data_IF_311567655610
#
_entry.id   IF_311567655610
#
_cell.length_a   1.000
_cell.length_b   1.000
_cell.length_c   1.000
_cell.angle_alpha   90.00
_cell.angle_beta   90.00
_cell.angle_gamma   90.00
#
_symmetry.space_group_name_H-M   'P 1'
#
loop_
_entity.id
_entity.type
_entity.pdbx_description
1 polymer ?
#
# COMPACT_ATOMS: atom_id res chain seq x y z
N UNK A 1 -1.84 -0.49 15.16
CA UNK A 1 -1.37 0.49 14.20
C UNK A 1 -1.20 1.68 14.69
N UNK A 2 -0.16 2.68 14.27
CA UNK A 2 0.05 4.08 14.72
C UNK A 2 -0.44 5.04 13.30
N UNK A 3 -0.37 4.27 12.41
CA UNK A 3 -0.51 5.03 10.78
C UNK A 3 -2.53 4.82 10.40
N UNK A 4 -2.90 4.05 11.02
CA UNK A 4 -4.20 3.62 10.79
C UNK A 4 -5.13 4.79 11.44
N UNK A 5 -4.88 5.33 12.54
CA UNK A 5 -5.99 6.78 12.75
C UNK A 5 -5.99 7.60 11.71
N UNK A 6 -4.55 8.04 11.41
CA UNK A 6 -4.45 9.03 10.85
C UNK A 6 -5.28 9.23 9.37
N UNK A 7 -4.96 7.61 8.38
CA UNK A 7 -5.61 7.21 7.22
C UNK A 7 -6.75 7.06 7.39
N UNK A 8 -7.28 6.53 8.49
CA UNK A 8 -9.28 6.24 8.98
C UNK A 8 -9.65 7.95 8.65
N UNK A 9 -8.88 8.92 9.38
CA UNK A 9 -9.13 10.69 9.30
C UNK A 9 -9.60 11.23 8.10
N UNK A 10 -8.60 10.51 6.80
CA UNK A 10 -8.52 10.79 5.57
C UNK A 10 -9.78 11.15 5.05
N UNK A 11 -10.49 9.74 5.50
CA UNK A 11 -11.67 9.10 4.52
C UNK A 11 -11.19 8.42 3.47
N UNK A 12 -10.04 8.10 2.79
CA UNK A 12 -9.12 7.40 1.69
C UNK A 12 -7.85 6.48 1.80
N UNK A 13 -7.46 6.23 1.59
CA UNK A 13 -6.30 5.76 0.96
C UNK A 13 -5.79 4.66 -0.37
N UNK A 14 -4.52 5.04 -0.56
CA UNK A 14 -4.05 4.07 -1.88
C UNK A 14 -3.51 2.97 -1.37
N UNK A 15 -3.75 1.52 -2.13
CA UNK A 15 -3.40 0.15 -2.17
C UNK A 15 -2.34 0.61 -3.52
N UNK A 16 -0.90 0.37 -3.32
CA UNK A 16 0.91 0.01 -4.27
C UNK A 16 0.83 -1.45 -3.97
N UNK A 17 0.92 -2.12 -5.24
CA UNK A 17 0.77 -3.70 -5.33
C UNK A 17 2.38 -3.43 -5.59
N UNK A 18 3.41 -4.00 -5.07
CA UNK A 18 4.90 -3.80 -4.47
C UNK A 18 5.17 -5.14 -6.10
N UNK A 19 5.97 -4.78 -6.84
CA UNK A 19 6.74 -5.71 -7.63
C UNK A 19 8.03 -6.63 -6.81
N UNK A 20 8.24 -7.63 -7.19
CA UNK A 20 9.73 -8.49 -6.68
C UNK A 20 10.83 -7.67 -5.96
N UNK A 21 11.09 -7.13 -6.84
CA UNK A 21 12.23 -5.85 -6.32
C UNK A 21 12.18 -5.16 -5.57
N UNK A 22 10.99 -4.74 -5.02
CA UNK A 22 10.57 -3.74 -3.96
C UNK A 22 10.55 -4.06 -2.84
N UNK A 23 11.47 -5.32 -2.64
CA UNK A 23 11.17 -5.39 -1.43
C UNK A 23 12.02 -4.33 0.06
N UNK A 24 13.02 -3.52 -0.63
CA UNK A 24 13.28 -2.74 0.66
C UNK A 24 12.33 -1.94 0.78
N UNK A 25 11.43 -1.38 0.26
CA UNK A 25 10.01 -0.60 -0.03
C UNK A 25 8.97 -1.14 0.87
N UNK A 26 9.08 -2.45 0.94
CA UNK A 26 8.33 -2.79 1.93
C UNK A 26 9.08 -3.18 3.10
N UNK A 27 9.74 -3.18 3.70
CA UNK A 27 10.50 -3.19 4.92
C UNK A 27 10.42 -2.08 5.29
N UNK A 28 10.48 -1.04 4.51
CA UNK A 28 10.57 0.27 5.30
C UNK A 28 8.96 0.63 5.50
N UNK A 29 8.38 0.75 4.65
CA UNK A 29 6.58 0.65 5.51
C UNK A 29 6.62 -0.14 6.63
N UNK A 30 6.64 -1.35 6.53
CA UNK A 30 6.78 -1.78 7.37
C UNK A 30 7.54 -1.65 9.16
N UNK A 31 8.42 -1.09 8.61
CA UNK A 31 9.14 -0.83 9.96
C UNK A 31 8.61 0.38 10.64
N UNK A 32 9.23 0.87 11.93
CA UNK A 32 8.86 2.12 12.80
C UNK A 32 10.01 3.20 12.22
N UNK A 33 10.24 3.44 11.17
CA UNK A 33 10.67 4.89 10.39
C UNK A 33 9.78 5.75 11.05
N UNK A 34 10.65 6.30 10.70
CA UNK A 34 9.56 8.57 11.24
C UNK A 34 9.44 9.10 10.05
N UNK A 35 10.45 8.28 9.17
CA UNK A 35 10.39 9.27 7.66
C UNK A 35 10.73 7.80 6.93
N UNK A 36 9.20 7.35 6.39
CA UNK A 36 8.57 6.24 5.69
C UNK A 36 8.97 6.26 3.82
N UNK A 37 9.08 7.93 3.45
CA UNK A 37 8.89 8.17 2.24
C UNK A 37 10.50 8.99 1.93
N UNK A 38 11.35 9.60 2.99
CA UNK A 38 12.73 9.59 2.61
C UNK A 38 13.25 8.50 1.65
N UNK A 39 13.73 8.75 -0.06
CA UNK A 39 14.16 8.20 -1.08
C UNK A 39 13.51 7.11 -1.61
N UNK A 40 11.98 7.46 -1.35
CA UNK A 40 11.23 6.86 -2.16
C UNK A 40 9.84 8.06 -3.34
N UNK A 41 10.54 7.87 -4.38
CA UNK A 41 9.62 8.46 -5.39
C UNK A 41 7.64 8.03 -4.97
N UNK A 42 7.14 9.03 -4.81
CA UNK A 42 5.86 9.15 -4.94
C UNK A 42 5.55 10.29 -5.50
N UNK A 43 3.67 10.14 -5.11
CA UNK A 43 2.60 11.43 -6.17
C UNK A 43 1.18 11.11 -5.43
N UNK A 44 0.59 12.13 -5.59
CA UNK A 44 -0.60 12.05 -5.31
C UNK A 44 -1.62 11.59 -5.99
N UNK A 45 -2.75 10.94 -5.36
CA UNK A 45 -3.92 10.31 -6.13
C UNK A 45 -4.98 11.15 -6.40
N UNK A 46 -5.67 11.13 -6.79
CA UNK A 46 -7.61 11.91 -6.92
C UNK A 46 -7.72 12.23 -5.68
N UNK A 47 -7.76 11.39 -4.76
CA UNK A 47 -8.31 11.42 -3.42
C UNK A 47 -7.08 11.92 -2.41
N UNK A 48 -6.04 12.37 -2.89
CA UNK A 48 -4.71 12.81 -2.07
C UNK A 48 -4.35 11.63 -1.51
N UNK A 49 -4.32 10.16 -1.76
CA UNK A 49 -3.57 9.50 -1.15
C UNK A 49 -2.13 9.33 -1.82
N UNK A 50 -1.20 8.72 -1.24
CA UNK A 50 0.53 8.74 -1.44
C UNK A 50 0.67 7.39 -2.44
N UNK A 51 0.81 7.56 -3.82
CA UNK A 51 0.92 6.36 -4.62
C UNK A 51 2.20 6.48 -4.80
N UNK A 52 3.23 4.97 -4.13
CA UNK A 52 4.53 5.23 -5.10
C UNK A 52 5.10 5.21 -6.10
N UNK A 53 6.17 5.43 -6.70
CA UNK A 53 6.51 5.09 -7.94
C UNK A 53 6.95 3.88 -8.32
N UNK A 54 7.11 3.31 -9.71
CA UNK A 54 7.52 1.65 -9.82
C UNK A 54 7.27 1.06 -9.19
N UNK A 55 5.81 0.98 -8.78
CA UNK A 55 4.70 0.14 -8.58
C UNK A 55 3.85 -0.77 -9.74
N UNK A 56 3.61 -2.48 -9.75
CA UNK A 56 3.04 -2.58 -10.88
C UNK A 56 1.77 -2.31 -11.28
N UNK A 57 1.17 -1.90 -9.88
CA UNK A 57 -0.47 -1.23 -9.74
C UNK A 57 -0.80 -0.67 -8.68
N UNK A 58 -1.34 0.22 -8.95
CA UNK A 58 -2.30 0.99 -7.46
C UNK A 58 -4.02 1.21 -7.45
N UNK A 59 -4.30 1.36 -6.82
CA UNK A 59 -5.48 1.39 -6.26
C UNK A 59 -5.92 2.62 -5.12
N UNK A 60 -6.73 3.77 -6.02
CA UNK A 60 -7.11 4.93 -5.02
C UNK A 60 -8.22 4.42 -4.33
N UNK A 61 -8.95 4.91 -3.36
CA UNK A 61 -9.98 4.59 -2.66
C UNK A 61 -10.59 5.20 -2.12
N UNK A 62 -11.79 5.44 -1.81
CA UNK A 62 -12.47 6.22 -0.77
C UNK A 62 -12.59 5.39 0.50
N UNK A 63 -12.78 5.33 1.68
CA UNK A 63 -13.51 4.64 2.91
C UNK A 63 -15.06 4.39 2.59
N UNK A 64 -15.10 3.35 2.72
CA UNK A 64 -17.00 2.49 2.44
C UNK A 64 -17.09 2.54 3.39
N UNK A 65 -17.05 1.73 4.26
CA UNK A 65 -17.04 0.85 5.69
C UNK A 65 -15.83 0.28 6.42
N UNK A 66 -16.27 0.55 7.44
CA UNK A 66 -14.96 0.03 8.69
C UNK A 66 -15.62 -0.90 9.95
N UNK A 67 -15.14 -2.03 10.00
CA UNK A 67 -16.00 -3.09 10.57
C UNK A 67 -14.90 -3.85 11.90
N UNK A 68 -15.07 -3.73 12.98
CA UNK A 68 -14.04 -3.73 14.12
C UNK A 68 -14.34 -5.20 14.17
N UNK A 69 -12.94 -6.33 14.09
CA UNK A 69 -13.06 -7.65 14.13
C UNK A 69 -11.68 -8.49 15.00
N UNK A 70 -12.13 -8.15 16.29
CA UNK A 70 -11.09 -8.51 17.56
C UNK A 70 -9.99 -7.59 17.71
N UNK A 71 -8.78 -7.72 17.04
CA UNK A 71 -7.82 -6.99 17.39
C UNK A 71 -7.20 -6.16 16.24
N UNK A 72 -8.14 -6.18 15.13
CA UNK A 72 -8.00 -5.01 13.44
C UNK A 72 -9.68 -4.94 13.24
N UNK A 73 -9.12 -3.73 12.38
CA UNK A 73 -10.33 -3.42 11.43
C UNK A 73 -10.25 -3.90 10.21
N UNK A 74 -11.52 -4.26 9.77
CA UNK A 74 -11.76 -4.51 8.40
C UNK A 74 -12.22 -3.44 7.59
N UNK A 75 -11.29 -2.57 6.91
CA UNK A 75 -11.42 -1.75 6.21
C UNK A 75 -12.08 -2.07 4.48
N UNK A 76 -13.40 -1.52 4.23
CA UNK A 76 -13.50 -2.04 2.53
C UNK A 76 -13.24 -0.73 2.02
N UNK A 77 -12.78 -0.30 1.15
CA UNK A 77 -12.43 0.35 -0.10
C UNK A 77 -13.17 0.44 -1.28
N UNK A 78 -14.13 1.44 -1.43
CA UNK A 78 -15.09 1.83 -2.65
C UNK A 78 -13.23 2.13 -3.92
N UNK A 79 -13.40 1.67 -4.69
CA UNK A 79 -12.57 2.24 -5.57
C UNK A 79 -12.48 3.48 -6.65
N UNK A 80 -11.66 4.38 -6.64
CA UNK A 80 -12.03 5.90 -7.58
C UNK A 80 -11.73 5.58 -8.53
N UNK A 81 -10.31 5.56 -8.30
CA UNK A 81 -9.23 5.19 -9.84
C UNK A 81 -7.99 4.43 -9.20
N UNK A 82 -7.81 3.58 -10.60
CA UNK A 82 -6.69 2.49 -10.70
C UNK A 82 -5.89 2.63 -11.68
N UNK A 83 -4.50 2.00 -11.41
CA UNK A 83 -3.66 1.84 -12.82
C UNK A 83 -2.94 0.64 -13.01
N UNK A 84 -2.52 0.26 -13.93
CA UNK A 84 -1.70 -0.59 -14.28
C UNK A 84 -0.26 0.42 -14.42
N UNK A 85 0.99 0.33 -13.41
CA UNK A 85 2.70 0.71 -13.71
C UNK A 85 3.17 -0.04 -14.67
N UNK A 86 3.52 -1.33 -14.49
CA UNK A 86 4.46 -1.76 -15.01
C UNK A 86 4.12 -3.23 -15.02
N UNK A 87 4.89 -3.99 -16.07
CA UNK A 87 4.55 -5.65 -15.84
C UNK A 87 5.92 -6.07 -15.28
N UNK A 88 5.91 -6.81 -14.42
CA UNK A 88 6.41 -7.94 -13.34
C UNK A 88 6.16 -9.19 -12.62
N UNK A 89 6.77 -9.76 -12.12
CA UNK A 89 6.19 -10.61 -11.03
C UNK A 89 6.13 -9.84 -9.59
N UNK A 90 4.81 -10.15 -8.65
CA UNK A 90 4.61 -9.50 -7.58
C UNK A 90 5.50 -9.83 -6.47
N UNK A 91 5.52 -8.99 -5.55
CA UNK A 91 6.55 -9.78 -4.50
C UNK A 91 5.60 -9.98 -3.61
N UNK A 92 6.01 -11.46 -3.37
CA UNK A 92 4.91 -12.59 -2.18
C UNK A 92 6.02 -12.39 -0.93
N UNK A 93 5.05 -12.37 -0.18
CA UNK A 93 5.11 -12.55 1.76
C UNK A 93 4.86 -13.92 1.88
N UNK A 94 5.94 -14.75 2.15
CA UNK A 94 5.03 -16.43 2.81
C UNK A 94 6.34 -16.75 3.35
N UNK A 95 5.74 -17.45 4.61
CA UNK A 95 5.98 -18.35 5.83
C UNK A 95 7.22 -17.44 6.62
N UNK A 96 7.17 -16.34 6.86
CA UNK A 96 7.72 -15.12 7.03
C UNK A 96 9.25 -14.86 6.31
N UNK A 97 9.25 -14.61 5.15
CA UNK A 97 10.20 -14.14 4.20
C UNK A 97 9.50 -13.83 2.81
N UNK A 98 10.43 -12.91 2.45
CA UNK A 98 9.97 -12.17 1.00
C UNK A 98 10.27 -13.41 -0.21
N UNK A 99 9.53 -13.84 -1.06
CA UNK A 99 9.79 -14.43 -2.50
C UNK A 99 9.29 -13.59 -3.75
N UNK A 100 10.60 -14.00 -4.68
CA UNK A 100 9.80 -13.61 -6.42
C UNK A 100 8.86 -14.88 -6.67
N UNK A 101 7.75 -14.52 -7.57
CA UNK A 101 7.67 -15.29 -8.42
C UNK A 101 8.01 -15.52 -9.67
N UNK A 102 8.90 -16.67 -9.43
CA UNK A 102 9.29 -17.27 -11.09
C UNK A 102 8.22 -17.10 -11.73
N UNK A 103 8.42 -16.88 -12.86
CA UNK A 103 7.18 -17.08 -14.14
C UNK A 103 7.74 -18.68 -15.37
#
# INVERSE_FOLDING_TARGET
SSSWPRIRATGAFCVNILGGDQEEVCRVFASKSDDKFAGIGWQMTSTGSPRLDGVLAWIDCEIDSVVEIGDHDLCVGRVVELAVGHEGAPLVFFRGGYRNLQS
#
